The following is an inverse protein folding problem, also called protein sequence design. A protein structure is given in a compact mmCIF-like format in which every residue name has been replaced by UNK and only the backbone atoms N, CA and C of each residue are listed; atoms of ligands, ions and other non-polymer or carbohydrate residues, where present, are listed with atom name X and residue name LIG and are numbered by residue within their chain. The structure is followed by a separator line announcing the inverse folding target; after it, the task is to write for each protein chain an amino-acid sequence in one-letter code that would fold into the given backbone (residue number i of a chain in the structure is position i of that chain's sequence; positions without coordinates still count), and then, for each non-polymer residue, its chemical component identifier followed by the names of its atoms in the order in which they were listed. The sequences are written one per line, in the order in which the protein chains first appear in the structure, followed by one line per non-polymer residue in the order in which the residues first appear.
data_IF_085921913958
#
_entry.id   IF_085921913958
#
_cell.length_a   1.000
_cell.length_b   1.000
_cell.length_c   1.000
_cell.angle_alpha   90.00
_cell.angle_beta   90.00
_cell.angle_gamma   90.00
#
_symmetry.space_group_name_H-M   'P 1'
#
loop_
_entity.id
_entity.type
_entity.pdbx_description
1 polymer ?
#
# COMPACT_ATOMS: atom_id res chain seq x y z
N UNK A 1 1.41 37.17 4.09
CA UNK A 1 2.41 36.83 4.67
C UNK A 1 2.34 35.92 6.25
N UNK A 2 1.72 34.35 6.03
CA UNK A 2 1.21 33.94 6.76
C UNK A 2 2.37 33.22 7.82
N UNK A 3 1.57 32.70 9.12
CA UNK A 3 2.74 32.61 10.31
C UNK A 3 3.09 31.43 10.34
N UNK A 4 4.59 31.32 10.53
CA UNK A 4 5.56 30.54 10.23
C UNK A 4 4.84 29.17 12.16
N UNK A 5 4.73 28.08 11.08
CA UNK A 5 4.27 27.27 12.36
C UNK A 5 5.07 26.55 13.24
N UNK A 6 5.17 27.19 14.18
CA UNK A 6 6.31 26.48 15.57
C UNK A 6 6.96 24.81 15.74
N UNK A 7 7.89 24.86 15.87
CA UNK A 7 8.71 23.48 15.71
C UNK A 7 7.48 22.89 16.63
N UNK A 8 7.27 22.41 17.62
CA UNK A 8 6.54 21.75 18.09
C UNK A 8 5.40 20.99 17.53
N UNK A 9 4.61 21.52 16.47
CA UNK A 9 3.96 20.74 15.87
C UNK A 9 4.28 20.26 14.68
N UNK A 10 5.60 20.36 14.27
CA UNK A 10 6.40 19.49 12.98
C UNK A 10 6.64 18.41 13.46
N UNK A 11 6.89 18.44 14.66
CA UNK A 11 7.70 17.28 15.45
C UNK A 11 6.21 16.04 15.74
N UNK A 12 5.68 16.42 16.09
CA UNK A 12 4.27 15.49 15.95
C UNK A 12 3.51 15.23 14.92
N UNK A 13 3.76 16.11 13.79
CA UNK A 13 2.94 15.60 12.36
C UNK A 13 4.31 14.65 12.39
N UNK A 14 5.24 14.23 12.02
CA UNK A 14 6.47 13.67 11.52
C UNK A 14 5.98 12.64 12.46
N UNK A 15 5.51 12.28 13.59
CA UNK A 15 5.46 10.98 14.28
C UNK A 15 4.08 10.27 14.05
N UNK A 16 3.20 11.52 13.67
CA UNK A 16 1.80 11.12 13.22
C UNK A 16 2.08 10.13 11.80
N UNK A 17 2.74 11.14 10.74
CA UNK A 17 3.06 10.53 9.41
C UNK A 17 3.69 9.18 9.45
N UNK A 18 5.46 8.89 10.55
CA UNK A 18 5.71 7.60 10.72
C UNK A 18 4.93 6.44 10.79
N UNK A 19 4.11 6.87 12.19
CA UNK A 19 2.91 6.05 12.47
C UNK A 19 2.05 5.72 11.32
N UNK A 20 1.50 6.28 10.74
CA UNK A 20 0.50 6.26 9.63
C UNK A 20 1.23 5.35 8.32
N UNK A 21 2.94 5.55 8.29
CA UNK A 21 3.35 4.62 7.12
C UNK A 21 3.61 3.63 7.91
N UNK A 22 3.83 3.27 8.79
CA UNK A 22 3.75 1.89 9.00
C UNK A 22 2.47 1.12 9.14
N UNK A 23 1.01 1.94 9.72
CA UNK A 23 0.11 1.09 10.04
C UNK A 23 -0.15 0.75 7.92
N UNK A 24 0.22 1.57 7.38
CA UNK A 24 -0.36 1.36 5.83
C UNK A 24 0.56 0.33 5.43
N UNK A 25 1.55 0.11 5.62
CA UNK A 25 3.03 -0.98 4.48
C UNK A 25 2.40 -1.95 5.37
N UNK A 26 1.99 -2.31 6.88
CA UNK A 26 1.12 -3.48 7.23
C UNK A 26 -0.06 -3.94 6.54
N UNK A 27 -0.66 -2.50 6.24
CA UNK A 27 -1.97 -3.13 5.53
C UNK A 27 -1.65 -3.76 4.08
N UNK A 28 -0.80 -2.75 3.60
CA UNK A 28 0.16 -3.19 2.14
C UNK A 28 0.42 -4.65 2.46
N UNK A 29 1.21 -5.08 3.41
CA UNK A 29 1.44 -6.03 3.06
C UNK A 29 0.60 -7.58 3.53
N UNK A 30 -0.37 -7.09 4.81
CA UNK A 30 -1.34 -8.15 4.91
C UNK A 30 -2.37 -8.44 3.34
N UNK A 31 -2.43 -7.09 2.61
CA UNK A 31 -3.26 -7.64 1.74
C UNK A 31 -2.44 -8.45 -0.11
N UNK A 32 -1.79 -8.12 0.29
CA UNK A 32 -0.53 -8.79 -0.60
C UNK A 32 -0.38 -9.96 -0.09
N UNK A 33 -0.44 -10.17 1.34
CA UNK A 33 -0.30 -11.91 1.49
C UNK A 33 -1.40 -12.79 1.00
N UNK A 34 -3.08 -12.20 1.51
CA UNK A 34 -4.21 -12.64 1.58
C UNK A 34 -4.42 -12.61 0.18
N UNK A 35 -3.90 -11.88 -1.03
CA UNK A 35 -3.70 -11.41 -2.66
C UNK A 35 -2.48 -12.86 -2.91
N UNK A 36 -2.07 -13.76 -2.18
CA UNK A 36 -1.30 -14.65 -2.25
C UNK A 36 -2.13 -16.09 -2.78
N UNK A 37 -1.86 -16.57 -3.99
CA UNK A 37 -2.40 -17.92 -4.32
C UNK A 37 -2.00 -18.72 -3.12
N UNK A 38 -2.98 -19.76 -3.00
CA UNK A 38 -3.01 -21.22 -1.69
C UNK A 38 -2.67 -21.83 -3.35
N UNK A 39 -1.88 -23.24 -2.72
CA UNK A 39 -1.80 -24.57 -3.90
C UNK A 39 -3.13 -25.07 -4.31
N UNK A 40 -4.21 -24.54 -3.64
CA UNK A 40 -5.48 -25.20 -3.98
C UNK A 40 -6.14 -23.74 -4.98
N UNK A 41 -5.26 -22.66 -5.74
CA UNK A 41 -5.41 -22.38 -6.75
C UNK A 41 -6.45 -20.57 -6.26
N UNK A 42 -7.20 -20.79 -5.00
CA UNK A 42 -7.34 -19.73 -4.62
C UNK A 42 -6.87 -19.29 -3.69
N UNK A 43 -7.31 -17.92 -3.07
CA UNK A 43 -6.62 -17.27 -3.14
C UNK A 43 -6.54 -17.18 -1.10
N UNK A 44 -5.64 -16.64 -0.36
CA UNK A 44 -5.51 -16.83 1.15
C UNK A 44 -6.52 -16.38 1.69
N UNK A 45 -6.93 -14.89 1.11
CA UNK A 45 -8.42 -14.27 1.35
C UNK A 45 -9.86 -15.01 0.90
N UNK A 46 -9.62 -15.62 0.09
CA UNK A 46 -11.16 -16.72 0.02
C UNK A 46 -10.65 -17.68 0.80
N UNK A 47 -9.57 -18.62 1.22
CA UNK A 47 -9.42 -19.34 2.20
C UNK A 47 -9.69 -19.13 3.35
N UNK A 48 -9.49 -17.90 4.05
CA UNK A 48 -9.91 -17.22 5.08
C UNK A 48 -10.82 -16.91 5.27
N UNK A 49 -11.87 -16.10 4.37
CA UNK A 49 -13.23 -16.24 4.55
C UNK A 49 -14.04 -17.42 4.52
N UNK A 50 -13.76 -18.81 3.75
CA UNK A 50 -13.90 -20.03 4.14
C UNK A 50 -14.22 -20.69 5.24
N UNK A 51 -13.13 -20.19 6.22
CA UNK A 51 -12.57 -20.32 7.44
C UNK A 51 -13.37 -19.97 8.37
N UNK A 52 -12.97 -18.74 8.37
CA UNK A 52 -14.11 -17.94 8.87
C UNK A 52 -15.47 -18.23 9.02
N UNK A 53 -16.12 -18.40 7.94
CA UNK A 53 -17.58 -18.79 7.56
C UNK A 53 -17.90 -20.10 7.93
N UNK A 54 -16.64 -21.03 8.22
CA UNK A 54 -16.91 -22.22 8.69
C UNK A 54 -16.72 -22.39 10.61
N UNK A 55 -15.83 -21.53 10.74
CA UNK A 55 -15.40 -21.93 12.05
C UNK A 55 -15.74 -20.64 13.04
N UNK A 56 -16.63 -19.71 12.37
CA UNK A 56 -16.93 -18.64 13.21
C UNK A 56 -15.43 -17.75 13.47
N UNK A 57 -14.33 -17.98 13.20
CA UNK A 57 -13.23 -17.14 13.80
C UNK A 57 -12.56 -16.73 12.47
N UNK A 58 -12.91 -14.96 12.37
CA UNK A 58 -12.30 -13.72 11.61
C UNK A 58 -11.01 -13.73 12.28
N UNK A 59 -10.12 -14.81 11.42
CA UNK A 59 -8.62 -14.30 11.20
C UNK A 59 -7.68 -12.70 11.32
N UNK A 60 -7.13 -12.22 12.12
CA UNK A 60 -6.89 -10.83 12.39
C UNK A 60 -6.33 -9.93 11.06
N UNK A 61 -6.05 -10.88 10.36
CA UNK A 61 -5.62 -10.46 8.64
C UNK A 61 -6.77 -9.58 7.93
N UNK A 62 -8.26 -10.29 8.44
CA UNK A 62 -9.17 -9.73 7.69
C UNK A 62 -9.69 -8.81 8.29
N UNK A 63 -9.10 -8.58 9.50
CA UNK A 63 -9.78 -7.06 10.71
C UNK A 63 -8.75 -6.25 9.60
N UNK A 64 -7.64 -6.17 9.68
CA UNK A 64 -6.65 -4.95 8.96
C UNK A 64 -7.93 -3.76 8.21
N UNK A 65 -8.24 -2.49 8.97
CA UNK A 65 -8.67 -1.24 8.99
C UNK A 65 -7.71 -0.53 8.00
N UNK A 66 -8.12 -0.15 6.72
CA UNK A 66 -7.00 0.56 6.08
C UNK A 66 -7.33 1.82 6.86
N UNK A 67 -6.35 2.81 6.94
CA UNK A 67 -6.09 4.08 7.28
C UNK A 67 -7.22 4.95 6.22
N UNK A 68 -8.25 5.87 5.91
CA UNK A 68 -8.40 6.56 5.59
C UNK A 68 -8.19 7.61 4.49
N UNK A 69 -7.24 7.89 5.33
CA UNK A 69 -6.31 8.94 4.42
C UNK A 69 -4.84 8.52 3.45
N UNK A 70 -4.91 7.22 4.12
CA UNK A 70 -4.17 6.09 3.03
C UNK A 70 -4.30 5.21 1.62
N UNK A 71 -5.88 5.42 1.67
CA UNK A 71 -6.98 4.71 1.14
C UNK A 71 -6.65 5.59 -0.39
N UNK A 72 -6.55 7.06 -0.60
CA UNK A 72 -6.08 7.62 -1.98
C UNK A 72 -4.75 7.54 -2.80
N UNK A 73 -3.79 7.24 -1.78
CA UNK A 73 -2.37 6.84 -2.26
C UNK A 73 -2.59 5.70 -2.77
N UNK A 74 -3.21 4.34 -2.11
CA UNK A 74 -3.34 2.90 -2.22
C UNK A 74 -3.67 3.02 -3.95
N UNK A 75 -5.13 3.61 -3.51
CA UNK A 75 -5.75 3.55 -4.81
C UNK A 75 -5.07 4.20 -6.35
N UNK A 76 -4.45 5.53 -5.93
CA UNK A 76 -3.31 6.03 -6.69
C UNK A 76 -2.39 5.16 -7.08
N UNK A 77 -1.56 3.83 -6.47
CA UNK A 77 -0.42 3.12 -6.12
C UNK A 77 -0.86 2.03 -7.02
N UNK A 78 -2.64 1.55 -6.52
CA UNK A 78 -3.13 0.61 -7.91
C UNK A 78 -3.34 1.02 -8.85
N UNK A 79 -3.65 2.35 -9.35
CA UNK A 79 -3.67 3.13 -10.96
C UNK A 79 -3.26 3.18 -11.66
N UNK A 80 -1.82 3.95 -10.95
CA UNK A 80 -0.75 4.34 -11.77
C UNK A 80 0.16 2.77 -12.65
N UNK A 81 -0.43 1.62 -12.02
CA UNK A 81 -0.14 0.33 -12.67
C UNK A 81 0.96 -0.47 -12.77
N UNK A 82 1.53 -1.29 -12.65
CA UNK A 82 2.85 -1.83 -13.10
C UNK A 82 2.99 -2.03 -14.77
N UNK A 83 4.37 -1.56 -15.25
CA UNK A 83 4.76 -1.99 -16.57
C UNK A 83 4.85 -3.62 -16.41
N UNK A 84 4.11 -4.01 -17.15
CA UNK A 84 4.53 -5.72 -17.35
C UNK A 84 5.62 -5.78 -18.20
N UNK A 85 6.93 -6.23 -17.66
CA UNK A 85 8.32 -6.52 -18.41
C UNK A 85 7.78 -7.52 -18.65
N UNK A 86 9.41 -8.08 -19.82
CA UNK A 86 9.50 -9.74 -20.26
C UNK A 86 9.85 -10.34 -19.09
N UNK A 87 10.01 -10.26 -17.86
CA UNK A 87 9.83 -11.15 -16.82
C UNK A 87 9.18 -10.66 -15.74
N UNK A 88 8.53 -9.99 -16.08
CA UNK A 88 6.96 -10.00 -14.69
C UNK A 88 6.82 -8.46 -14.81
N UNK A 89 6.03 -8.22 -13.56
CA UNK A 89 5.60 -7.09 -13.18
C UNK A 89 6.68 -6.26 -13.13
N UNK A 90 7.27 -5.11 -13.47
CA UNK A 90 8.43 -4.31 -13.08
C UNK A 90 8.16 -2.79 -12.01
N UNK A 91 9.22 -2.61 -11.35
CA UNK A 91 8.87 -1.44 -10.14
C UNK A 91 8.22 -0.48 -10.81
N UNK A 92 7.60 0.44 -10.33
CA UNK A 92 6.80 1.23 -10.40
C UNK A 92 7.96 2.32 -10.74
N UNK A 93 8.02 2.59 -12.10
CA UNK A 93 8.77 4.15 -12.75
C UNK A 93 8.40 5.30 -12.36
N UNK A 94 9.76 5.98 -11.99
CA UNK A 94 9.46 7.90 -11.92
C UNK A 94 8.50 8.36 -12.88
N UNK A 95 8.34 8.14 -13.88
CA UNK A 95 7.71 8.32 -14.90
C UNK A 95 6.46 8.27 -14.83
N UNK A 96 5.83 6.98 -14.17
CA UNK A 96 3.93 6.38 -14.24
C UNK A 96 3.78 7.71 -13.04
N UNK A 97 4.46 7.96 -11.86
CA UNK A 97 4.16 9.15 -11.01
C UNK A 97 4.05 9.72 -11.37
N UNK A 98 4.84 10.83 -12.11
CA UNK A 98 4.51 12.15 -13.49
C UNK A 98 3.63 12.40 -14.40
N UNK A 99 3.52 10.90 -14.57
CA UNK A 99 2.14 10.99 -15.67
C UNK A 99 0.89 10.91 -14.84
N UNK A 100 0.98 9.94 -13.92
CA UNK A 100 -0.31 9.85 -13.14
C UNK A 100 -0.45 11.63 -12.41
N UNK A 101 0.38 12.19 -12.03
CA UNK A 101 0.12 13.52 -11.36
C UNK A 101 -0.31 14.11 -12.79
N UNK A 102 0.31 14.52 -13.98
CA UNK A 102 -0.09 15.21 -15.06
C UNK A 102 -1.29 14.39 -15.47
N UNK A 103 -1.85 13.50 -15.52
CA UNK A 103 -3.08 12.83 -15.96
C UNK A 103 -4.67 13.24 -15.16
N UNK A 104 -4.08 12.91 -13.45
CA UNK A 104 -5.27 12.92 -12.64
C UNK A 104 -5.22 14.46 -11.55
N UNK A 105 -4.33 15.79 -12.70
CA UNK A 105 -4.01 17.12 -11.94
C UNK A 105 -3.69 16.68 -10.28
N UNK A 106 -3.31 15.84 -9.97
CA UNK A 106 -2.74 15.99 -8.51
C UNK A 106 -1.09 16.16 -8.22
N UNK A 107 -0.81 16.42 -7.13
CA UNK A 107 0.55 16.99 -6.52
C UNK A 107 0.78 15.96 -5.48
N UNK A 108 2.13 15.16 -5.51
CA UNK A 108 2.00 14.08 -4.33
C UNK A 108 3.16 15.38 -3.47
N UNK A 109 2.96 14.87 -2.36
CA UNK A 109 4.08 15.48 -1.74
C UNK A 109 5.06 14.55 -1.45
N UNK A 110 6.66 14.89 -1.03
CA UNK A 110 7.74 14.16 -0.39
C UNK A 110 7.47 12.75 0.42
N UNK A 111 6.51 12.64 1.23
CA UNK A 111 6.46 11.87 2.25
C UNK A 111 5.56 11.24 1.76
N UNK A 112 4.66 11.09 0.42
CA UNK A 112 3.72 10.39 -0.17
C UNK A 112 4.15 9.78 -0.96
N UNK A 113 5.44 10.29 -1.84
CA UNK A 113 6.26 9.59 -2.34
C UNK A 113 6.85 8.66 -1.66
N UNK A 114 7.41 8.90 -1.02
CA UNK A 114 8.34 7.83 -0.01
C UNK A 114 7.50 6.93 0.21
N UNK A 115 5.86 7.04 0.60
CA UNK A 115 4.93 5.92 1.09
C UNK A 115 4.33 4.70 -0.08
N UNK A 116 5.04 5.66 -1.42
CA UNK A 116 4.19 4.71 -2.84
C UNK A 116 5.53 3.95 -3.15
N UNK A 117 6.80 4.73 -2.60
CA UNK A 117 7.95 3.46 -2.70
C UNK A 117 8.08 2.63 -1.73
N UNK A 118 7.79 2.74 -0.54
CA UNK A 118 7.52 1.48 0.25
C UNK A 118 6.58 0.71 0.06
N UNK A 119 5.77 0.91 -0.51
CA UNK A 119 4.55 -0.16 -1.28
C UNK A 119 5.11 -0.51 -2.42
N UNK A 120 5.88 -0.02 -3.39
CA UNK A 120 6.30 -0.33 -4.72
C UNK A 120 7.67 -2.07 -3.64
N UNK A 121 8.21 -1.47 -2.71
CA UNK A 121 9.12 -2.23 -2.25
C UNK A 121 8.72 -3.48 -1.84
N UNK A 122 7.28 -3.73 -0.85
CA UNK A 122 6.70 -4.48 -0.47
C UNK A 122 6.15 -5.57 -1.25
N UNK A 123 5.61 -4.65 -2.20
CA UNK A 123 4.39 -5.39 -3.44
C UNK A 123 5.82 -6.56 -4.81
N UNK A 124 6.90 -5.88 -4.48
CA UNK A 124 8.17 -6.64 -4.82
C UNK A 124 8.84 -7.87 -4.19
N UNK A 125 8.76 -7.48 -2.83
CA UNK A 125 8.61 -8.68 -1.73
C UNK A 125 8.06 -9.51 -1.85
N UNK A 126 6.86 -9.38 -1.65
CA UNK A 126 5.62 -10.23 -2.00
C UNK A 126 5.88 -10.94 -3.36
N UNK A 127 5.88 -10.79 -4.14
CA UNK A 127 6.10 -10.94 -5.83
C UNK A 127 7.62 -11.69 -5.80
N UNK A 128 8.80 -11.50 -5.18
CA UNK A 128 9.87 -12.62 -5.17
C UNK A 128 9.49 -13.80 -4.22
N UNK A 129 8.79 -13.58 -3.27
CA UNK A 129 8.15 -14.42 -2.36
C UNK A 129 7.48 -15.70 -3.10
N UNK A 130 6.96 -15.32 -4.31
CA UNK A 130 5.83 -16.16 -5.30
C UNK A 130 6.71 -16.79 -6.55
N UNK A 131 7.84 -16.82 -6.60
CA UNK A 131 8.91 -17.32 -7.68
C UNK A 131 9.83 -18.20 -7.46
#
# INVERSE_FOLDING_TARGET
MGPRPGPRRRAQDRAFYRRLRESLTECCRAEHELAARQGDGATLRTHLQRLAKNTGEVDPLLKIEWPRVGLPLWDAFRRMGRSSTVNGPGPIQPENILAYQQLYRVRFTDWELEVIEAFDAIAMEAMSKKN
#
